data_IF_764618268517
#
_entry.id   IF_764618268517
#
_cell.length_a   1.000
_cell.length_b   1.000
_cell.length_c   1.000
_cell.angle_alpha   90.00
_cell.angle_beta   90.00
_cell.angle_gamma   90.00
#
_symmetry.space_group_name_H-M   'P 1'
#
loop_
_entity.id
_entity.type
_entity.pdbx_description
1 polymer ?
#
# COMPACT_ATOMS: atom_id res chain seq x y z
N UNK A 1 -26.93 -9.63 17.83
CA UNK A 1 -26.11 -10.78 16.80
C UNK A 1 -24.64 -10.50 16.99
N UNK A 2 -24.04 -8.80 16.91
CA UNK A 2 -22.34 -8.92 17.19
C UNK A 2 -21.97 -9.58 18.72
N UNK A 3 -22.46 -9.56 19.30
CA UNK A 3 -21.77 -9.81 20.74
C UNK A 3 -22.16 -11.74 20.88
N UNK A 4 -23.35 -12.59 20.38
CA UNK A 4 -23.20 -13.87 20.28
C UNK A 4 -21.71 -14.46 19.29
N UNK A 5 -21.70 -13.66 18.08
CA UNK A 5 -20.35 -13.95 17.07
C UNK A 5 -19.16 -13.92 18.23
N UNK A 6 -19.23 -13.21 19.06
CA UNK A 6 -17.73 -12.85 19.70
C UNK A 6 -17.61 -14.04 20.73
N UNK A 7 -18.73 -14.32 21.02
CA UNK A 7 -18.64 -15.86 21.95
C UNK A 7 -18.26 -16.70 21.02
N UNK A 8 -18.79 -17.21 20.00
CA UNK A 8 -18.92 -17.90 19.20
C UNK A 8 -17.60 -18.32 18.57
N UNK A 9 -16.99 -16.94 18.55
CA UNK A 9 -15.21 -17.03 17.81
C UNK A 9 -14.71 -17.48 19.11
N UNK A 10 -15.08 -17.20 20.60
CA UNK A 10 -14.15 -17.49 21.27
C UNK A 10 -13.85 -18.77 22.09
N UNK A 11 -14.83 -19.43 21.79
CA UNK A 11 -15.48 -20.61 21.96
C UNK A 11 -14.74 -21.35 20.78
N UNK A 12 -14.51 -21.17 19.71
CA UNK A 12 -14.10 -22.06 18.22
C UNK A 12 -12.73 -21.11 18.53
N UNK A 13 -12.30 -20.41 19.04
CA UNK A 13 -10.74 -19.75 18.88
C UNK A 13 -10.44 -20.43 20.01
N UNK A 14 -11.10 -21.65 21.07
CA UNK A 14 -10.15 -21.93 21.75
C UNK A 14 -8.76 -22.06 21.94
N UNK A 15 -7.74 -21.70 22.65
CA UNK A 15 -6.28 -20.64 22.78
C UNK A 15 -5.81 -20.77 21.38
N UNK A 16 -4.69 -19.78 21.54
CA UNK A 16 -3.82 -19.21 20.39
C UNK A 16 -3.89 -19.81 19.29
N UNK A 17 -4.40 -19.72 18.08
CA UNK A 17 -4.42 -19.92 16.76
C UNK A 17 -2.74 -19.95 16.53
N UNK A 18 -1.89 -20.93 17.21
CA UNK A 18 -0.67 -21.44 16.75
C UNK A 18 -0.54 -20.79 14.91
N UNK A 19 -0.30 -19.99 14.60
CA UNK A 19 0.11 -20.12 12.99
C UNK A 19 1.61 -21.03 12.89
N UNK A 20 0.75 -22.61 12.73
CA UNK A 20 1.33 -23.83 12.55
C UNK A 20 2.00 -23.54 11.22
N UNK A 21 3.28 -23.00 10.68
CA UNK A 21 3.60 -23.25 9.44
C UNK A 21 3.97 -24.48 8.92
N UNK A 22 3.67 -25.06 7.43
CA UNK A 22 4.12 -26.69 7.36
C UNK A 22 5.37 -26.60 7.84
N UNK A 23 5.50 -28.23 8.02
CA UNK A 23 6.47 -28.62 8.07
C UNK A 23 7.98 -28.68 6.54
N UNK A 24 7.60 -28.32 5.53
CA UNK A 24 8.08 -27.92 4.42
C UNK A 24 7.50 -26.88 3.71
N UNK A 25 8.71 -26.26 2.60
CA UNK A 25 8.34 -25.60 1.73
C UNK A 25 9.01 -25.58 0.02
N UNK A 26 7.80 -25.43 -0.86
CA UNK A 26 8.28 -26.00 -2.19
C UNK A 26 8.23 -24.85 -2.86
N UNK A 27 9.59 -25.17 -3.46
CA UNK A 27 9.89 -23.83 -5.21
C UNK A 27 9.30 -24.14 -6.41
N UNK A 28 8.66 -25.59 -5.99
CA UNK A 28 7.86 -26.17 -7.49
C UNK A 28 9.06 -27.48 -8.05
N UNK A 29 9.90 -27.36 -7.72
CA UNK A 29 11.06 -28.60 -8.00
C UNK A 29 11.74 -29.67 -7.02
N UNK A 30 11.97 -29.15 -5.74
CA UNK A 30 12.28 -29.83 -4.66
C UNK A 30 11.56 -29.22 -3.37
N UNK A 31 11.19 -29.76 -2.37
CA UNK A 31 10.81 -29.61 -0.89
C UNK A 31 11.84 -29.07 0.05
N UNK A 32 11.83 -28.34 0.49
CA UNK A 32 12.84 -27.84 0.95
C UNK A 32 12.21 -28.18 2.79
N UNK A 33 12.34 -28.95 3.91
CA UNK A 33 12.12 -29.18 5.49
C UNK A 33 13.17 -28.45 6.06
N UNK A 34 14.31 -27.89 5.52
CA UNK A 34 15.00 -27.07 6.58
C UNK A 34 14.25 -25.60 7.08
N UNK A 35 14.06 -25.26 8.22
CA UNK A 35 13.41 -24.21 8.60
C UNK A 35 14.25 -23.07 9.08
N UNK A 36 15.70 -23.50 8.84
CA UNK A 36 16.06 -22.20 9.02
C UNK A 36 16.76 -21.63 7.75
N UNK A 37 16.74 -22.90 6.36
CA UNK A 37 16.91 -22.21 4.62
C UNK A 37 15.52 -21.93 4.35
N UNK A 38 14.23 -22.28 5.16
CA UNK A 38 13.29 -21.56 4.92
C UNK A 38 13.08 -20.14 5.27
N UNK A 39 13.12 -19.92 6.28
CA UNK A 39 13.19 -18.32 6.80
C UNK A 39 14.45 -17.32 6.15
N UNK A 40 15.24 -17.63 5.55
CA UNK A 40 16.84 -17.18 4.54
C UNK A 40 15.84 -17.00 3.21
N UNK A 41 14.91 -18.52 2.58
CA UNK A 41 14.36 -18.37 1.38
C UNK A 41 13.13 -17.14 1.20
N UNK A 42 12.46 -17.29 2.47
CA UNK A 42 11.24 -16.56 2.58
C UNK A 42 12.03 -14.99 2.53
N UNK A 43 12.82 -14.55 3.00
CA UNK A 43 13.65 -13.12 3.38
C UNK A 43 13.75 -12.63 2.11
N UNK A 44 14.73 -13.33 1.48
CA UNK A 44 15.10 -13.52 -0.20
C UNK A 44 13.76 -13.17 -0.57
N UNK A 45 13.18 -13.85 -0.73
CA UNK A 45 11.67 -13.63 -1.86
C UNK A 45 11.43 -12.24 -1.32
N UNK A 46 10.81 -11.88 -0.05
CA UNK A 46 10.21 -10.77 0.46
C UNK A 46 10.71 -9.34 -0.20
N UNK A 47 12.21 -9.73 0.01
CA UNK A 47 13.31 -8.81 -0.80
C UNK A 47 13.18 -8.11 -2.08
N UNK A 48 12.99 -9.52 -2.89
CA UNK A 48 13.03 -9.34 -4.19
C UNK A 48 11.85 -9.38 -5.32
N UNK A 49 11.06 -9.79 -4.68
CA UNK A 49 9.61 -9.81 -5.47
C UNK A 49 9.69 -8.42 -5.76
N UNK A 50 9.75 -7.12 -5.26
CA UNK A 50 9.59 -5.99 -5.83
C UNK A 50 10.14 -5.57 -7.04
N UNK A 51 11.18 -5.62 -7.19
CA UNK A 51 12.48 -5.66 -8.13
C UNK A 51 12.64 -5.98 -9.24
N UNK A 52 12.33 -7.65 -8.90
CA UNK A 52 12.20 -8.50 -10.21
C UNK A 52 10.46 -8.39 -10.83
N UNK A 53 9.85 -7.96 -10.34
CA UNK A 53 7.86 -7.88 -10.99
C UNK A 53 8.28 -6.21 -11.66
N UNK A 54 9.48 -5.40 -10.88
CA UNK A 54 9.49 -3.98 -12.07
C UNK A 54 10.96 -4.35 -13.07
N UNK A 55 11.16 -5.17 -12.90
CA UNK A 55 12.46 -5.97 -14.30
C UNK A 55 11.57 -6.34 -15.11
N UNK A 56 10.83 -7.18 -14.72
CA UNK A 56 9.44 -7.69 -15.80
C UNK A 56 9.22 -6.60 -16.90
N UNK A 57 9.11 -5.25 -16.25
CA UNK A 57 7.99 -3.98 -16.99
C UNK A 57 9.29 -3.25 -17.97
N UNK A 58 8.80 -3.67 -18.99
CA UNK A 58 9.55 -2.67 -20.30
C UNK A 58 9.68 -0.99 -19.54
N UNK A 59 11.05 -0.70 -20.35
CA UNK A 59 11.56 0.78 -20.25
C UNK A 59 10.69 1.64 -21.29
N UNK A 60 9.58 2.56 -20.31
CA UNK A 60 9.29 3.67 -20.77
C UNK A 60 10.09 5.43 -20.35
N UNK A 61 9.58 5.87 -21.92
CA UNK A 61 10.30 7.38 -21.66
C UNK A 61 9.39 8.28 -20.63
N UNK A 62 10.33 8.62 -19.29
CA UNK A 62 9.94 9.23 -18.56
C UNK A 62 9.27 10.80 -18.95
N UNK A 63 9.10 11.21 -19.47
CA UNK A 63 8.73 12.72 -20.67
C UNK A 63 7.10 12.66 -20.15
N UNK A 64 6.59 12.13 -20.22
CA UNK A 64 4.74 12.50 -20.86
C UNK A 64 4.26 12.32 -19.40
N UNK A 65 5.37 11.41 -17.76
CA UNK A 65 4.46 11.37 -17.08
C UNK A 65 4.75 12.84 -16.05
N UNK A 66 5.85 13.92 -16.20
CA UNK A 66 5.98 15.28 -15.27
C UNK A 66 5.11 15.90 -15.63
N UNK A 67 3.82 16.09 -16.80
CA UNK A 67 2.72 17.17 -16.81
C UNK A 67 1.86 16.14 -16.26
N UNK A 68 1.59 15.02 -16.04
CA UNK A 68 0.17 14.74 -15.24
C UNK A 68 0.41 15.04 -14.19
N UNK A 69 1.56 15.29 -13.56
CA UNK A 69 0.82 15.75 -11.81
C UNK A 69 1.18 17.25 -11.98
N UNK A 70 0.29 17.69 -11.34
CA UNK A 70 0.02 19.08 -10.48
C UNK A 70 0.89 19.25 -9.93
N UNK A 71 1.55 20.71 -9.93
CA UNK A 71 2.35 21.06 -9.00
C UNK A 71 1.61 22.29 -7.92
N UNK A 72 1.89 21.72 -6.47
CA UNK A 72 1.53 22.28 -5.78
C UNK A 72 2.30 23.68 -5.28
N UNK A 73 2.10 24.24 -5.44
CA UNK A 73 2.49 26.12 -4.89
C UNK A 73 3.46 26.11 -3.69
N UNK A 74 2.96 25.34 -2.63
CA UNK A 74 2.88 25.33 -1.40
C UNK A 74 3.71 24.09 -0.83
N UNK A 75 4.11 24.43 0.19
CA UNK A 75 5.47 23.79 0.72
C UNK A 75 4.92 23.50 2.00
N UNK A 76 5.20 21.93 2.60
CA UNK A 76 4.91 21.41 3.83
C UNK A 76 5.93 21.82 4.54
N UNK A 77 5.50 22.19 5.63
CA UNK A 77 6.99 22.44 7.18
C UNK A 77 7.02 21.18 8.24
N UNK A 78 7.76 20.93 9.09
CA UNK A 78 7.83 20.37 9.37
C UNK A 78 7.52 20.62 10.91
N UNK A 79 6.74 20.67 11.87
CA UNK A 79 6.74 21.76 13.09
C UNK A 79 7.18 21.09 14.31
N UNK A 80 7.83 21.50 15.15
CA UNK A 80 8.19 20.67 16.09
C UNK A 80 7.41 20.23 16.95
N UNK A 81 7.97 18.75 17.83
CA UNK A 81 6.78 17.99 18.46
C UNK A 81 7.03 18.69 20.07
N UNK A 82 5.92 18.33 20.61
CA UNK A 82 5.99 18.18 22.23
C UNK A 82 5.52 17.00 23.23
N UNK A 83 6.36 17.03 24.28
CA UNK A 83 6.35 16.20 25.00
C UNK A 83 5.15 15.32 25.34
N UNK A 84 3.71 16.60 25.10
CA UNK A 84 2.67 15.83 25.28
C UNK A 84 2.28 15.32 24.10
N UNK A 85 2.28 15.83 23.32
CA UNK A 85 2.17 15.35 21.85
C UNK A 85 2.11 13.89 21.55
N UNK A 86 3.58 14.04 21.60
CA UNK A 86 3.98 12.12 22.65
C UNK A 86 3.53 11.20 22.93
N UNK A 87 3.23 11.64 24.28
CA UNK A 87 2.22 11.12 25.48
C UNK A 87 0.69 10.61 24.59
N UNK A 88 0.42 11.48 23.97
CA UNK A 88 -1.45 11.29 23.37
C UNK A 88 -0.97 10.60 21.79
N UNK A 89 -0.01 10.54 21.66
CA UNK A 89 0.30 9.41 20.00
C UNK A 89 0.48 8.03 20.91
N UNK A 90 1.52 8.27 22.12
CA UNK A 90 1.45 6.75 22.68
C UNK A 90 0.21 6.42 23.06
N UNK A 91 -0.47 7.20 24.08
CA UNK A 91 -1.51 6.38 24.75
C UNK A 91 -2.61 5.97 23.95
N UNK A 92 -2.92 6.51 21.97
CA UNK A 92 -3.78 6.32 21.34
C UNK A 92 -3.30 4.91 20.64
N UNK A 93 -2.56 4.36 20.83
CA UNK A 93 -1.86 3.54 20.11
C UNK A 93 -2.81 2.01 21.02
N UNK A 94 -2.85 0.89 19.90
CA UNK A 94 -3.72 -0.26 20.57
C UNK A 94 -2.21 -0.88 21.30
N UNK A 95 -2.77 -1.29 22.62
CA UNK A 95 -2.10 -2.28 23.49
C UNK A 95 -2.22 -3.88 22.60
N UNK A 96 -0.98 -3.75 21.71
CA UNK A 96 -0.74 -5.68 21.53
C UNK A 96 0.81 -5.81 22.07
N UNK A 97 0.35 -6.75 22.45
CA UNK A 97 1.89 -7.94 22.63
C UNK A 97 2.79 -8.54 21.47
N UNK A 98 2.42 -8.05 20.49
CA UNK A 98 3.31 -8.33 19.14
C UNK A 98 4.68 -7.44 19.47
N UNK A 99 5.96 -8.15 19.93
CA UNK A 99 7.48 -7.64 20.22
C UNK A 99 7.67 -7.11 18.68
N UNK A 100 8.64 -6.07 18.79
CA UNK A 100 9.67 -5.48 17.75
C UNK A 100 10.85 -6.50 17.44
N UNK A 101 12.03 -5.81 17.05
CA UNK A 101 13.41 -6.44 16.22
C UNK A 101 13.80 -6.09 17.82
N UNK A 102 13.84 -5.18 18.60
CA UNK A 102 14.28 -5.05 20.26
C UNK A 102 13.32 -5.72 21.10
N UNK A 103 12.36 -6.96 21.08
CA UNK A 103 11.49 -7.43 21.84
C UNK A 103 10.67 -6.36 22.50
N UNK A 104 10.48 -5.02 22.13
CA UNK A 104 9.57 -3.69 22.54
C UNK A 104 8.52 -3.85 23.06
N UNK A 105 7.21 -4.13 23.26
CA UNK A 105 5.82 -4.10 22.33
C UNK A 105 5.16 -2.83 23.48
N UNK A 106 3.96 -2.13 22.67
CA UNK A 106 3.72 -0.85 22.80
C UNK A 106 3.02 -0.76 24.55
N UNK A 107 2.96 -1.89 25.15
CA UNK A 107 1.91 -2.12 26.71
C UNK A 107 3.28 -1.49 27.42
N UNK A 108 4.69 -1.97 27.13
CA UNK A 108 5.89 -1.45 28.05
C UNK A 108 6.57 -0.08 27.40
N UNK A 109 6.02 0.62 26.28
CA UNK A 109 6.43 1.62 25.88
C UNK A 109 5.27 2.73 26.48
N UNK A 110 3.77 2.33 26.92
CA UNK A 110 3.50 3.14 27.60
C UNK A 110 3.45 3.58 29.44
N UNK A 111 3.92 2.22 29.47
CA UNK A 111 4.39 2.31 31.12
C UNK A 111 5.91 3.04 31.30
N UNK A 112 6.64 2.74 30.68
CA UNK A 112 8.24 3.53 30.71
C UNK A 112 7.98 4.89 30.06
N UNK A 113 7.02 6.13 29.15
CA UNK A 113 7.06 7.05 28.51
C UNK A 113 7.36 8.32 29.60
N UNK A 114 6.59 8.09 30.55
CA UNK A 114 7.01 9.30 31.92
C UNK A 114 8.31 9.72 31.86
N UNK A 115 8.99 8.38 31.80
CA UNK A 115 10.52 8.35 32.16
C UNK A 115 11.50 9.55 30.90
N UNK A 116 11.63 8.41 29.91
CA UNK A 116 11.36 8.64 28.58
C UNK A 116 11.41 9.40 27.36
N UNK A 117 10.49 10.54 28.07
CA UNK A 117 9.57 11.59 26.87
C UNK A 117 10.46 12.58 26.51
N UNK A 118 11.44 12.97 27.26
CA UNK A 118 11.70 14.68 27.52
C UNK A 118 13.32 13.86 26.40
N UNK A 119 13.98 13.25 26.33
CA UNK A 119 14.89 12.24 25.41
C UNK A 119 14.42 11.94 24.12
N UNK A 120 13.15 11.44 24.34
CA UNK A 120 12.63 10.98 22.91
C UNK A 120 11.80 11.93 22.08
N UNK A 121 11.68 13.28 22.50
CA UNK A 121 11.36 14.76 22.46
C UNK A 121 12.02 15.23 21.69
N UNK A 122 13.51 15.19 22.05
CA UNK A 122 14.53 15.60 21.47
C UNK A 122 14.74 15.15 20.65
N UNK A 123 14.92 13.63 20.23
CA UNK A 123 15.50 12.75 19.18
C UNK A 123 14.19 13.35 17.99
N UNK A 124 12.93 12.86 18.40
CA UNK A 124 11.87 13.50 17.26
C UNK A 124 12.07 14.87 16.47
N UNK A 125 12.62 16.16 17.52
CA UNK A 125 12.71 17.16 16.63
C UNK A 125 13.96 16.85 16.19
N UNK A 126 14.97 16.44 16.84
CA UNK A 126 16.45 16.54 15.54
C UNK A 126 16.37 15.70 14.65
N UNK A 127 15.46 14.22 14.39
CA UNK A 127 14.98 14.17 13.33
C UNK A 127 13.85 15.05 12.24
N UNK A 128 13.22 15.46 12.88
CA UNK A 128 12.40 16.57 11.99
C UNK A 128 13.23 17.71 11.29
N UNK A 129 14.43 18.33 12.24
CA UNK A 129 15.11 19.60 11.90
C UNK A 129 16.01 19.29 10.77
N UNK A 130 16.83 17.81 10.87
CA UNK A 130 17.72 17.34 9.99
C UNK A 130 17.14 16.37 8.93
N UNK A 131 16.30 16.00 8.53
CA UNK A 131 15.56 15.37 7.43
C UNK A 131 15.54 13.88 7.72
N UNK A 132 16.13 13.45 8.99
CA UNK A 132 16.74 12.43 9.40
C UNK A 132 15.91 10.97 10.18
N UNK A 133 15.65 9.96 9.91
CA UNK A 133 15.23 9.17 10.48
C UNK A 133 16.78 7.94 11.06
N UNK A 134 16.29 7.79 12.33
CA UNK A 134 17.46 6.83 13.29
C UNK A 134 17.61 5.74 12.47
N UNK A 135 18.60 4.98 12.30
CA UNK A 135 19.16 4.13 12.10
C UNK A 135 18.37 2.24 12.49
N UNK A 136 18.54 2.79 13.63
CA UNK A 136 17.74 1.25 14.67
C UNK A 136 16.27 1.24 14.69
N UNK A 137 15.95 2.47 14.07
CA UNK A 137 14.12 2.62 13.63
C UNK A 137 13.78 2.30 12.25
N UNK A 138 14.72 1.85 11.38
CA UNK A 138 14.95 1.40 10.11
C UNK A 138 14.50 -0.08 9.88
N UNK A 139 14.84 -1.14 11.10
CA UNK A 139 14.55 -2.53 11.04
C UNK A 139 13.05 -3.18 11.04
N UNK A 140 12.97 -3.58 9.85
CA UNK A 140 11.81 -4.62 10.17
C UNK A 140 11.83 -6.21 10.65
N UNK A 141 11.34 -6.51 11.72
CA UNK A 141 11.16 -7.86 11.86
C UNK A 141 9.92 -8.46 10.82
N UNK A 142 10.27 -9.17 9.94
CA UNK A 142 9.00 -10.17 9.04
C UNK A 142 8.11 -11.00 9.54
N UNK A 143 6.93 -10.88 9.59
CA UNK A 143 6.28 -12.60 10.11
C UNK A 143 5.60 -12.77 8.60
N UNK A 144 6.06 -13.93 8.10
CA UNK A 144 5.06 -14.84 6.68
C UNK A 144 3.56 -14.68 7.27
N UNK A 145 2.60 -14.03 6.57
CA UNK A 145 1.41 -14.92 7.47
C UNK A 145 0.82 -14.91 6.07
N UNK A 146 -0.26 -16.54 6.18
CA UNK A 146 -0.82 -17.31 4.77
C UNK A 146 -1.87 -16.55 4.60
N UNK A 147 -1.57 -16.32 2.54
CA UNK A 147 -3.22 -15.25 2.05
C UNK A 147 -4.35 -16.45 2.14
N UNK A 148 -4.18 -17.40 1.13
CA UNK A 148 -5.12 -17.97 0.66
C UNK A 148 -3.90 -18.92 -0.77
N UNK A 149 -4.67 -19.94 -1.11
CA UNK A 149 -3.85 -20.76 -1.62
C UNK A 149 -3.23 -22.01 -1.10
N UNK A 150 -2.08 -22.84 -1.21
CA UNK A 150 -1.22 -23.80 -1.07
C UNK A 150 -0.50 -23.53 -0.08
N UNK A 151 -0.45 -23.60 1.17
CA UNK A 151 0.58 -23.42 2.22
C UNK A 151 1.95 -23.97 1.80
N UNK A 152 2.52 -24.61 1.36
CA UNK A 152 3.56 -24.73 0.98
C UNK A 152 4.72 -24.32 -0.02
N UNK A 153 3.60 -22.81 -0.70
CA UNK A 153 4.30 -22.09 -1.44
C UNK A 153 4.46 -20.47 -1.08
N UNK A 154 5.43 -20.24 -1.31
CA UNK A 154 5.88 -18.57 -0.81
C UNK A 154 5.10 -17.59 -1.08
N UNK A 155 4.57 -18.14 -1.91
CA UNK A 155 4.03 -16.35 -2.92
C UNK A 155 2.24 -16.49 -2.33
N UNK A 156 2.05 -17.47 -1.79
CA UNK A 156 0.76 -17.25 -1.08
C UNK A 156 0.61 -16.74 0.02
N UNK A 157 1.95 -16.11 0.78
CA UNK A 157 2.02 -15.69 1.74
C UNK A 157 2.35 -13.98 2.07
N UNK A 158 2.10 -13.35 2.98
CA UNK A 158 2.27 -11.72 2.95
C UNK A 158 2.97 -11.54 3.97
N UNK A 159 4.26 -10.76 3.77
CA UNK A 159 5.14 -10.08 4.69
C UNK A 159 4.87 -8.90 5.43
N UNK A 160 4.46 -9.48 6.78
CA UNK A 160 3.69 -8.32 8.06
C UNK A 160 5.35 -8.26 8.36
N UNK A 161 5.34 -6.69 8.60
CA UNK A 161 6.48 -6.20 9.51
C UNK A 161 5.95 -5.16 10.40
N UNK A 162 6.89 -6.15 11.27
CA UNK A 162 6.76 -5.78 12.55
C UNK A 162 8.18 -4.36 12.95
N UNK A 163 7.64 -2.97 13.01
CA UNK A 163 8.64 -1.84 12.83
C UNK A 163 8.44 -1.25 14.34
N UNK A 164 10.01 -0.93 14.74
CA UNK A 164 10.19 -0.77 16.53
C UNK A 164 9.32 0.23 16.51
N UNK A 165 9.23 0.23 17.95
CA UNK A 165 7.69 1.07 18.38
C UNK A 165 7.98 2.58 18.22
N UNK A 166 9.28 2.82 18.48
CA UNK A 166 9.74 4.22 18.47
C UNK A 166 9.36 4.53 17.05
N UNK A 167 9.86 4.04 16.01
CA UNK A 167 9.76 4.39 14.31
C UNK A 167 8.45 4.66 14.33
N UNK A 168 7.74 3.32 14.74
CA UNK A 168 5.86 4.04 14.68
C UNK A 168 5.60 4.97 15.34
N UNK A 169 6.32 6.13 16.67
CA UNK A 169 5.51 6.93 16.96
C UNK A 169 6.01 8.15 16.09
N UNK A 170 7.12 7.93 15.87
CA UNK A 170 8.00 9.26 14.87
C UNK A 170 6.99 9.00 13.57
N UNK A 171 6.66 8.00 12.73
CA UNK A 171 5.51 7.66 11.68
C UNK A 171 4.45 8.70 11.51
N UNK A 172 3.85 8.15 13.21
CA UNK A 172 2.35 8.83 13.47
C UNK A 172 2.73 10.58 13.63
N UNK A 173 4.01 11.14 14.18
CA UNK A 173 4.20 12.73 14.38
C UNK A 173 3.97 12.98 12.88
N UNK A 174 4.86 12.23 12.28
CA UNK A 174 5.37 12.98 10.33
C UNK A 174 3.98 12.33 9.70
N UNK A 175 3.57 11.64 10.04
CA UNK A 175 1.65 11.26 9.17
C UNK A 175 0.94 12.51 9.65
N UNK A 176 0.76 12.78 10.86
CA UNK A 176 -0.18 14.10 11.40
C UNK A 176 0.30 15.18 10.49
N UNK A 177 1.45 15.85 10.35
CA UNK A 177 1.65 16.78 9.62
C UNK A 177 1.87 16.63 7.93
N UNK A 178 1.56 15.67 7.87
CA UNK A 178 1.17 14.95 6.17
C UNK A 178 0.03 15.18 6.23
N UNK A 179 -0.75 14.55 6.96
CA UNK A 179 -2.30 14.91 7.20
C UNK A 179 -2.76 16.07 6.81
N UNK A 180 -2.38 16.86 7.98
CA UNK A 180 -2.83 18.53 8.06
C UNK A 180 -2.32 18.95 6.49
N UNK A 181 -0.99 18.76 5.99
CA UNK A 181 -0.75 19.40 4.89
C UNK A 181 -1.67 19.01 3.44
N UNK A 182 -1.42 17.62 3.77
CA UNK A 182 -2.93 16.58 2.24
C UNK A 182 -4.19 17.31 2.09
N UNK A 183 -4.90 17.55 3.47
CA UNK A 183 -6.09 18.28 3.43
C UNK A 183 -6.27 19.15 3.31
N UNK A 184 -5.40 19.93 4.38
CA UNK A 184 -5.49 21.78 3.73
C UNK A 184 -5.61 22.13 1.99
N UNK A 185 -4.43 21.42 1.29
CA UNK A 185 -4.16 21.45 -0.01
C UNK A 185 -5.40 20.86 -1.02
N UNK A 186 -5.80 19.68 -0.39
CA UNK A 186 -6.65 18.73 -1.24
C UNK A 186 -5.75 18.27 -1.98
N UNK A 187 -4.80 17.66 -1.77
CA UNK A 187 -3.97 16.89 -2.46
C UNK A 187 -4.56 15.31 -3.54
N UNK A 188 -5.10 14.86 -2.57
CA UNK A 188 -5.62 13.37 -2.89
C UNK A 188 -7.38 13.76 -3.29
N UNK A 189 -7.37 12.92 -4.71
CA UNK A 189 -8.35 12.89 -5.53
C UNK A 189 -9.92 12.24 -4.89
N UNK A 190 -10.86 13.04 -4.63
CA UNK A 190 -12.08 12.86 -4.20
C UNK A 190 -12.72 10.98 -4.74
N UNK A 191 -11.88 10.50 -5.48
CA UNK A 191 -11.99 9.34 -6.22
C UNK A 191 -11.08 8.16 -5.62
N UNK A 192 -10.47 8.77 -4.84
CA UNK A 192 -9.85 7.83 -3.76
C UNK A 192 -10.03 7.64 -2.35
N UNK A 193 -10.32 6.69 -2.22
CA UNK A 193 -11.27 6.20 -0.89
C UNK A 193 -11.16 5.32 0.38
N UNK A 194 -9.45 4.68 -0.10
CA UNK A 194 -8.91 3.93 0.56
C UNK A 194 -7.80 4.87 1.65
N UNK A 195 -7.67 4.45 2.49
CA UNK A 195 -6.15 5.18 4.25
C UNK A 195 -6.70 6.14 3.92
N UNK A 196 -8.25 7.19 3.87
CA UNK A 196 -8.53 8.13 4.03
C UNK A 196 -9.19 8.62 5.29
N UNK A 197 -9.37 9.46 6.20
CA UNK A 197 -10.40 9.91 7.18
C UNK A 197 -11.36 10.16 6.70
N UNK A 198 -12.65 9.51 6.85
CA UNK A 198 -14.54 10.00 6.65
C UNK A 198 -14.22 9.11 5.41
N UNK A 199 -13.95 8.46 4.88
CA UNK A 199 -13.81 7.71 3.31
C UNK A 199 -13.86 6.27 4.11
N UNK A 200 -14.82 5.60 3.65
CA UNK A 200 -15.33 3.96 3.58
C UNK A 200 -15.49 3.37 2.27
N UNK A 201 -15.66 2.10 2.61
CA UNK A 201 -15.55 0.75 1.17
C UNK A 201 -16.83 1.44 0.81
N UNK A 202 -18.26 1.38 1.51
CA UNK A 202 -19.80 1.83 1.22
C UNK A 202 -19.68 2.96 0.34
N UNK A 203 -18.95 3.57 0.63
CA UNK A 203 -18.88 5.45 -0.31
C UNK A 203 -18.41 4.90 -1.39
N UNK A 204 -17.24 4.15 -1.47
CA UNK A 204 -16.96 4.07 -3.17
C UNK A 204 -17.86 2.70 -3.63
N UNK A 205 -18.60 1.61 -3.01
CA UNK A 205 -19.70 0.76 -3.69
C UNK A 205 -20.67 1.88 -4.15
N UNK A 206 -20.97 2.72 -2.87
CA UNK A 206 -22.16 3.80 -3.47
C UNK A 206 -21.86 4.52 -4.92
N UNK A 207 -20.79 5.24 -4.88
CA UNK A 207 -20.29 5.77 -6.11
C UNK A 207 -20.42 5.29 -7.52
N UNK A 208 -19.73 3.64 -7.14
CA UNK A 208 -19.55 2.48 -8.36
C UNK A 208 -21.15 2.23 -8.71
N UNK A 209 -22.11 1.92 -7.56
CA UNK A 209 -23.47 1.78 -8.11
C UNK A 209 -24.29 3.01 -8.70
N UNK A 210 -24.33 4.38 -8.37
CA UNK A 210 -24.69 5.44 -8.76
C UNK A 210 -23.94 5.61 -10.04
N UNK A 211 -22.95 5.50 -10.42
CA UNK A 211 -22.38 5.68 -12.26
C UNK A 211 -23.01 4.45 -12.49
N UNK A 212 -22.80 3.40 -12.57
CA UNK A 212 -23.81 2.35 -13.03
C UNK A 212 -25.03 2.43 -13.34
N UNK A 213 -25.85 3.09 -12.26
CA UNK A 213 -27.13 3.29 -12.69
C UNK A 213 -27.53 4.43 -13.21
N UNK A 214 -27.12 5.46 -12.99
CA UNK A 214 -27.17 6.39 -14.05
C UNK A 214 -26.88 5.92 -15.62
N UNK A 215 -26.23 5.02 -15.85
CA UNK A 215 -25.71 4.99 -17.20
C UNK A 215 -27.11 4.31 -17.33
N UNK A 216 -27.22 3.28 -17.20
CA UNK A 216 -28.85 2.51 -17.35
C UNK A 216 -30.10 3.42 -17.70
N UNK A 217 -30.15 4.26 -16.86
CA UNK A 217 -31.44 5.03 -16.49
C UNK A 217 -31.01 5.53 -17.95
N UNK A 218 -29.83 6.33 -18.06
CA UNK A 218 -29.81 6.69 -19.54
C UNK A 218 -30.00 5.66 -20.82
N UNK A 219 -30.43 4.36 -20.71
CA UNK A 219 -30.38 3.97 -21.81
C UNK A 219 -28.76 3.81 -22.54
N UNK A 220 -27.31 4.23 -21.56
CA UNK A 220 -26.52 3.72 -22.20
C UNK A 220 -25.96 2.22 -21.92
N UNK A 221 -24.76 1.96 -22.62
CA UNK A 221 -24.21 1.02 -22.34
C UNK A 221 -23.09 0.87 -21.65
N UNK A 222 -22.49 0.76 -20.55
CA UNK A 222 -21.88 1.02 -19.48
C UNK A 222 -21.29 -0.74 -19.03
N UNK A 223 -19.58 0.19 -18.77
CA UNK A 223 -18.59 -1.21 -18.58
C UNK A 223 -17.98 -0.81 -17.00
N UNK A 224 -17.72 -1.81 -15.90
CA UNK A 224 -17.02 -1.63 -15.32
C UNK A 224 -15.70 -2.87 -14.83
N UNK A 225 -14.48 -2.05 -15.34
CA UNK A 225 -13.21 -2.95 -15.43
C UNK A 225 -12.53 -2.99 -13.87
N UNK A 226 -12.22 -3.69 -13.30
CA UNK A 226 -11.54 -3.85 -11.95
C UNK A 226 -10.48 -4.71 -11.92
N UNK A 227 -9.32 -3.62 -11.62
CA UNK A 227 -8.40 -3.49 -12.20
C UNK A 227 -7.13 -4.20 -10.71
N UNK A 228 -6.95 -5.19 -10.51
CA UNK A 228 -5.92 -5.75 -10.06
C UNK A 228 -3.93 -5.29 -9.25
N UNK A 229 -3.54 -4.83 -9.21
CA UNK A 229 -2.13 -4.94 -9.06
C UNK A 229 -1.44 -6.16 -8.36
N UNK A 230 -0.17 -6.38 -9.09
CA UNK A 230 0.27 -7.45 -8.39
C UNK A 230 1.45 -6.88 -7.10
N UNK A 231 1.62 -7.20 -5.67
CA UNK A 231 1.80 -6.50 -4.77
C UNK A 231 2.45 -5.22 -4.62
N UNK A 232 1.09 -4.69 -4.83
CA UNK A 232 1.17 -3.29 -4.55
C UNK A 232 2.26 -2.38 -4.01
N UNK A 233 2.29 -2.90 -3.04
CA UNK A 233 2.83 -2.06 -1.87
C UNK A 233 4.74 -2.23 -1.70
N UNK A 234 4.88 -3.72 -2.20
CA UNK A 234 6.06 -4.01 -2.90
C UNK A 234 7.35 -3.73 -3.84
N UNK A 235 6.06 -2.97 -4.38
CA UNK A 235 6.63 -2.25 -6.07
C UNK A 235 6.98 -1.11 -6.04
N UNK A 236 6.85 0.09 -5.47
CA UNK A 236 6.73 1.17 -5.01
C UNK A 236 8.44 1.72 -5.58
N UNK A 237 8.74 2.37 -6.58
CA UNK A 237 10.02 2.73 -6.85
C UNK A 237 10.50 4.05 -6.24
N UNK A 238 11.13 4.00 -4.97
CA UNK A 238 11.31 4.78 -4.01
C UNK A 238 11.98 7.12 -4.98
N UNK A 239 12.68 6.50 -6.46
CA UNK A 239 12.42 7.12 -7.09
C UNK A 239 11.72 8.73 -7.27
N UNK A 240 10.90 7.30 -7.97
CA UNK A 240 9.58 7.85 -8.91
C UNK A 240 8.79 8.43 -7.45
N UNK A 241 8.26 7.66 -6.58
CA UNK A 241 7.73 8.23 -4.93
C UNK A 241 8.48 9.48 -5.01
N UNK A 242 9.69 9.88 -4.18
CA UNK A 242 9.96 11.09 -3.85
C UNK A 242 9.78 11.73 -5.22
N UNK A 243 9.80 11.72 -6.50
CA UNK A 243 9.88 13.16 -7.79
C UNK A 243 8.25 13.49 -7.41
N UNK A 244 7.24 12.86 -7.31
CA UNK A 244 5.86 12.77 -7.04
C UNK A 244 5.81 13.75 -5.88
N UNK A 245 6.45 13.61 -4.39
CA UNK A 245 6.39 13.84 -3.19
C UNK A 245 6.76 15.37 -3.85
N UNK A 246 7.55 15.70 -4.34
CA UNK A 246 8.45 16.79 -4.29
C UNK A 246 7.17 17.78 -5.12
N UNK A 247 6.60 17.20 -6.44
CA UNK A 247 5.64 18.07 -6.97
C UNK A 247 3.96 18.62 -5.80
N UNK A 248 4.02 17.59 -5.38
CA UNK A 248 2.68 17.72 -4.18
C UNK A 248 2.91 18.49 -2.94
N UNK A 249 4.10 19.26 -3.18
CA UNK A 249 4.84 20.22 -2.11
C UNK A 249 5.25 19.84 -0.50
N UNK A 250 5.66 18.26 -1.24
CA UNK A 250 6.59 17.78 0.04
C UNK A 250 7.95 17.86 -0.60
N UNK A 251 8.08 19.25 -0.21
CA UNK A 251 9.87 19.39 -0.58
C UNK A 251 10.92 19.66 0.41
N UNK A 252 12.05 19.78 1.16
CA UNK A 252 13.00 20.33 1.39
C UNK A 252 13.10 19.35 2.21
N UNK A 253 13.56 19.38 3.67
CA UNK A 253 13.56 18.66 5.12
C UNK A 253 12.35 17.60 5.15
N UNK A 254 11.48 17.96 4.36
CA UNK A 254 10.05 16.82 4.98
C UNK A 254 10.50 16.12 3.89
N UNK A 255 11.06 16.38 2.62
CA UNK A 255 11.33 15.06 1.53
C UNK A 255 12.28 14.38 2.08
N UNK A 256 13.58 14.82 2.41
CA UNK A 256 14.46 14.71 3.16
C UNK A 256 14.39 13.83 4.01
N UNK A 257 13.21 13.82 4.95
CA UNK A 257 12.98 12.88 5.73
C UNK A 257 12.26 11.19 5.32
N UNK A 258 11.73 11.82 4.25
CA UNK A 258 11.06 10.36 3.48
C UNK A 258 11.85 9.42 3.33
N UNK A 259 12.99 10.35 2.25
CA UNK A 259 14.38 9.80 1.46
C UNK A 259 14.73 9.20 2.61
N UNK A 260 15.32 9.78 3.86
CA UNK A 260 16.12 8.53 4.96
C UNK A 260 14.84 7.48 5.27
N UNK A 261 13.44 7.78 5.49
CA UNK A 261 12.74 6.70 6.31
C UNK A 261 12.57 5.44 5.21
N UNK A 262 12.98 6.11 3.90
CA UNK A 262 12.86 4.47 3.01
C UNK A 262 14.38 3.90 2.60
N UNK A 263 15.52 4.82 2.93
CA UNK A 263 16.47 4.25 2.61
C UNK A 263 17.51 3.87 3.88
N UNK A 264 18.17 2.56 3.35
CA UNK A 264 19.12 2.20 4.69
C UNK A 264 17.88 1.49 4.99
N UNK A 265 17.05 0.51 5.05
CA UNK A 265 16.06 -0.51 5.60
C UNK A 265 16.87 -1.59 5.24
N UNK A 266 16.20 -2.51 6.56
CA UNK A 266 17.10 -3.95 6.81
C UNK A 266 15.39 -4.70 7.14
N UNK A 267 15.49 -5.71 6.75
CA UNK A 267 14.37 -6.63 7.04
C UNK A 267 15.23 -7.75 7.18
N UNK A 268 14.72 -8.86 8.34
CA UNK A 268 14.95 -10.09 8.84
C UNK A 268 13.37 -10.42 8.80
N UNK A 269 13.11 -12.41 8.66
CA UNK A 269 12.28 -13.33 8.96
C UNK A 269 12.49 -13.93 10.02
N UNK A 270 10.92 -14.31 10.67
CA UNK A 270 10.91 -14.87 12.30
C UNK A 270 9.83 -15.68 11.95
N UNK A 271 9.72 -16.27 12.05
CA UNK A 271 9.06 -17.89 12.12
C UNK A 271 9.46 -18.78 13.46
N UNK A 272 8.57 -18.69 14.60
CA UNK A 272 8.53 -19.36 15.64
C UNK A 272 9.88 -18.91 16.21
N UNK A 273 10.54 -20.10 16.44
CA UNK A 273 12.08 -19.86 17.12
C UNK A 273 13.53 -19.54 15.87
N UNK A 274 12.98 -19.41 14.71
CA UNK A 274 13.67 -19.52 13.58
C UNK A 274 13.96 -18.43 13.13
N UNK A 275 14.59 -17.81 12.40
CA UNK A 275 15.25 -15.93 12.44
C UNK A 275 16.20 -16.18 11.24
N UNK A 276 16.07 -15.51 9.92
CA UNK A 276 16.72 -15.12 8.91
C UNK A 276 18.14 -14.12 9.55
N UNK A 277 19.10 -14.02 8.62
CA UNK A 277 19.68 -12.86 8.42
C UNK A 277 19.17 -11.71 7.81
N UNK A 278 19.61 -10.75 7.81
CA UNK A 278 19.09 -9.42 7.40
C UNK A 278 19.56 -9.22 6.04
N UNK A 279 18.50 -8.79 5.48
CA UNK A 279 18.33 -7.82 4.01
C UNK A 279 18.21 -6.63 4.08
N UNK A 280 18.93 -5.69 2.87
CA UNK A 280 18.60 -4.49 2.55
C UNK A 280 17.13 -4.24 1.98
N UNK A 281 16.28 -3.64 2.15
CA UNK A 281 14.76 -2.98 0.79
C UNK A 281 15.12 -2.37 0.01
N UNK A 282 15.45 -2.88 -0.73
CA UNK A 282 15.46 -1.42 -2.77
C UNK A 282 14.58 -1.06 -2.72
N UNK A 283 13.10 -1.67 -2.72
CA UNK A 283 12.06 -1.05 -3.03
C UNK A 283 10.87 -1.49 -2.12
N UNK A 284 9.81 -0.81 -2.11
CA UNK A 284 8.57 -0.93 -1.56
C UNK A 284 7.93 0.39 -0.69
N UNK A 285 7.52 -0.36 0.15
CA UNK A 285 6.94 0.30 1.70
C UNK A 285 6.35 -1.23 2.76
N UNK A 286 6.94 -0.65 3.79
CA UNK A 286 7.14 -1.87 4.92
C UNK A 286 5.43 -1.94 4.81
N UNK A 287 4.53 -3.17 4.98
CA UNK A 287 3.43 -3.88 4.70
C UNK A 287 3.33 -3.91 6.77
N UNK A 288 2.47 -2.76 7.36
CA UNK A 288 2.44 -2.84 8.19
C UNK A 288 3.03 -1.29 9.45
N UNK A 289 3.56 -0.68 8.07
CA UNK A 289 4.15 0.49 8.51
C UNK A 289 2.75 1.80 8.47
N UNK A 290 2.84 2.52 9.56
CA UNK A 290 2.17 3.86 9.86
C UNK A 290 1.82 4.61 8.19
N UNK A 291 3.18 5.31 7.43
CA UNK A 291 2.91 5.78 6.39
C UNK A 291 3.28 4.87 4.94
N UNK A 292 3.10 3.51 4.78
CA UNK A 292 3.20 2.81 4.13
C UNK A 292 1.90 3.59 2.84
N UNK A 293 1.01 3.05 3.78
CA UNK A 293 -0.63 3.43 3.06
C UNK A 293 -0.98 4.59 2.13
N UNK A 294 -0.25 5.59 3.16
CA UNK A 294 -0.65 7.01 2.48
C UNK A 294 0.70 7.31 1.41
N UNK A 295 1.67 6.75 1.79
CA UNK A 295 3.00 7.24 0.53
C UNK A 295 2.46 6.37 -0.88
N UNK A 296 1.09 4.83 -0.56
CA UNK A 296 0.94 4.69 -2.42
C UNK A 296 -0.58 5.60 -2.58
N UNK A 297 -1.29 5.85 -1.71
CA UNK A 297 -1.93 6.63 -2.23
C UNK A 297 -1.55 7.90 -2.87
N UNK A 298 -0.39 8.48 -2.57
CA UNK A 298 0.08 9.57 -2.98
C UNK A 298 1.13 9.40 -4.37
N UNK A 299 1.34 8.20 -4.26
CA UNK A 299 1.99 7.65 -5.42
C UNK A 299 1.29 7.29 -6.69
N UNK A 300 0.09 6.84 -6.29
CA UNK A 300 -1.17 6.73 -7.78
C UNK A 300 -1.82 7.58 -7.84
N UNK A 301 -1.89 8.75 -7.21
CA UNK A 301 -3.03 9.87 -7.09
C UNK A 301 -2.62 10.50 -8.49
N UNK A 302 -1.93 10.53 -9.35
CA UNK A 302 -1.91 11.27 -10.57
C UNK A 302 -2.82 10.12 -11.68
N UNK A 303 -3.16 8.75 -10.95
CA UNK A 303 -3.71 7.86 -11.98
C UNK A 303 -5.48 8.55 -12.61
N UNK A 304 -5.84 9.57 -11.90
CA UNK A 304 -6.84 10.48 -12.49
C UNK A 304 -6.61 11.20 -13.24
N UNK A 305 -5.99 11.48 -13.46
CA UNK A 305 -5.24 12.40 -14.44
C UNK A 305 -4.62 11.94 -15.98
N UNK A 306 -5.12 10.78 -16.51
CA UNK A 306 -4.62 10.09 -17.38
C UNK A 306 -5.67 10.08 -17.95
N UNK A 307 -6.85 10.06 -17.60
CA UNK A 307 -8.27 10.06 -18.32
C UNK A 307 -9.08 10.92 -17.97
N UNK A 308 -9.83 12.29 -18.94
CA UNK A 308 -10.74 12.43 -18.99
C UNK A 308 -12.26 11.75 -18.87
N UNK A 309 -11.97 10.82 -20.20
CA UNK A 309 -13.53 10.17 -19.99
C UNK A 309 -13.72 9.13 -18.79
N UNK A 310 -12.85 8.45 -18.25
CA UNK A 310 -13.04 7.32 -17.33
C UNK A 310 -13.49 7.91 -16.16
N UNK A 311 -14.53 7.22 -15.01
CA UNK A 311 -14.51 6.96 -13.99
C UNK A 311 -14.02 6.08 -13.09
N UNK A 312 -13.17 6.67 -12.12
CA UNK A 312 -11.93 5.75 -11.34
C UNK A 312 -12.53 6.03 -9.92
N UNK A 313 -12.88 4.61 -9.31
CA UNK A 313 -13.62 4.68 -7.82
C UNK A 313 -12.23 3.60 -7.40
N UNK A 314 -11.24 4.46 -6.48
CA UNK A 314 -9.66 3.78 -5.91
C UNK A 314 -10.17 3.22 -4.36
N UNK A 315 -9.85 1.70 -4.07
CA UNK A 315 -10.11 2.03 -2.81
C UNK A 315 -8.26 1.40 -2.34
N UNK A 316 -7.80 1.73 -2.26
CA UNK A 316 -5.96 1.41 -2.23
C UNK A 316 -5.68 1.15 -3.52
N UNK A 317 -5.25 -0.13 -3.52
CA UNK A 317 -4.97 -1.65 -4.78
C UNK A 317 -5.81 -1.35 -5.45
N UNK A 318 -6.95 -1.51 -5.19
CA UNK A 318 -8.00 -1.93 -5.71
C UNK A 318 -8.91 -0.67 -6.92
N UNK A 319 -8.61 -0.80 -7.89
CA UNK A 319 -9.04 0.11 -9.02
C UNK A 319 -9.57 -0.39 -9.81
N UNK A 320 -10.76 0.36 -9.94
CA UNK A 320 -12.22 0.33 -10.34
C UNK A 320 -12.37 1.70 -11.59
N UNK A 321 -12.47 1.08 -12.73
CA UNK A 321 -12.62 2.14 -13.96
C UNK A 321 -14.20 1.51 -14.55
N UNK A 322 -14.78 2.97 -14.44
CA UNK A 322 -15.99 3.17 -15.18
C UNK A 322 -16.01 4.00 -16.05
N UNK A 323 -16.92 3.49 -17.14
CA UNK A 323 -17.30 4.23 -18.72
C UNK A 323 -18.52 3.66 -18.99
N UNK A 324 -19.16 4.53 -19.93
CA UNK A 324 -20.73 4.41 -20.73
C UNK A 324 -20.81 5.33 -21.76
N UNK A 325 -21.41 5.17 -23.00
CA UNK A 325 -21.62 5.53 -24.10
C UNK A 325 -23.06 5.07 -24.63
N UNK A 326 -23.05 5.75 -25.22
CA UNK A 326 -24.66 5.03 -26.60
C UNK A 326 -24.49 4.68 -27.47
N UNK A 327 -23.21 4.17 -27.74
CA UNK A 327 -22.70 3.23 -28.83
C UNK A 327 -22.07 2.24 -28.60
N UNK A 328 -22.49 0.83 -28.52
CA UNK A 328 -21.71 0.22 -27.81
C UNK A 328 -20.12 -0.70 -28.64
N UNK A 329 -20.06 -0.48 -29.94
CA UNK A 329 -18.94 -0.28 -30.85
C UNK A 329 -17.98 0.79 -29.77
N UNK A 330 -18.41 2.41 -30.17
CA UNK A 330 -17.97 3.34 -29.47
C UNK A 330 -17.48 3.25 -27.87
N UNK A 331 -18.54 2.52 -27.20
CA UNK A 331 -17.75 1.82 -25.53
C UNK A 331 -16.45 1.20 -25.90
N UNK A 332 -16.63 0.17 -26.71
CA UNK A 332 -15.82 -1.05 -26.43
C UNK A 332 -14.38 -0.33 -27.26
N UNK A 333 -14.57 0.36 -28.14
CA UNK A 333 -13.23 1.47 -28.73
C UNK A 333 -12.65 2.04 -27.43
N UNK A 334 -13.36 3.05 -27.20
CA UNK A 334 -12.63 3.89 -26.48
C UNK A 334 -12.13 3.49 -24.68
N UNK A 335 -12.75 2.27 -24.67
CA UNK A 335 -12.28 1.87 -23.64
C UNK A 335 -10.82 1.04 -23.66
N UNK A 336 -10.61 0.15 -24.36
CA UNK A 336 -9.30 -0.25 -25.02
C UNK A 336 -8.28 0.79 -25.78
N UNK A 337 -8.98 2.11 -25.74
CA UNK A 337 -7.99 3.34 -25.95
C UNK A 337 -7.25 4.50 -24.65
N UNK A 338 -8.09 4.12 -23.58
CA UNK A 338 -7.96 4.39 -22.73
C UNK A 338 -7.35 3.89 -21.72
N UNK A 339 -7.48 2.42 -21.66
CA UNK A 339 -6.77 1.32 -21.02
C UNK A 339 -5.54 1.30 -21.49
N UNK A 340 -5.03 1.50 -22.86
CA UNK A 340 -3.79 1.15 -22.99
C UNK A 340 -2.71 2.84 -22.38
N UNK A 341 -3.67 3.85 -22.22
CA UNK A 341 -2.67 5.09 -21.04
C UNK A 341 -2.81 4.58 -20.00
N UNK A 342 -3.90 4.11 -19.62
CA UNK A 342 -3.43 3.72 -17.78
C UNK A 342 -2.69 2.53 -17.75
N UNK A 343 -2.00 1.00 -18.90
CA UNK A 343 -1.21 0.83 -18.82
C UNK A 343 -0.17 1.22 -18.97
N UNK A 344 0.25 2.40 -19.62
CA UNK A 344 1.40 2.98 -19.80
C UNK A 344 1.72 3.58 -18.55
N UNK A 345 0.49 4.44 -18.33
CA UNK A 345 1.21 4.91 -16.99
C UNK A 345 1.54 4.33 -15.65
N UNK A 346 0.93 2.72 -15.51
CA UNK A 346 1.44 1.85 -14.40
C UNK A 346 2.58 1.19 -14.98
N UNK A 347 2.93 0.94 -16.25
CA UNK A 347 4.49 0.58 -16.54
C UNK A 347 5.39 1.90 -16.09
N UNK A 348 5.27 2.74 -16.75
CA UNK A 348 6.45 4.43 -16.36
C UNK A 348 6.43 4.13 -14.59
N UNK A 349 5.39 4.01 -14.24
CA UNK A 349 5.15 4.08 -12.83
C UNK A 349 5.70 2.51 -12.10
N UNK A 350 5.99 1.92 -12.46
CA UNK A 350 6.46 0.42 -12.43
C UNK A 350 6.13 -0.34 -11.24
N UNK A 351 4.29 -0.34 -11.85
CA UNK A 351 3.33 -1.13 -11.14
C UNK A 351 2.67 -2.17 -12.13
N UNK A 352 3.17 -3.65 -11.71
CA UNK A 352 2.62 -4.40 -12.68
C UNK A 352 0.58 -4.79 -12.36
N UNK A 353 0.21 -5.10 -13.19
CA UNK A 353 -0.86 -5.01 -14.07
C UNK A 353 -1.12 -6.97 -13.17
N UNK A 354 -2.23 -7.37 -12.97
CA UNK A 354 -2.65 -9.17 -12.70
C UNK A 354 -3.77 -8.81 -13.46
N UNK A 355 -3.31 -9.23 -14.80
CA UNK A 355 -4.14 -9.50 -15.80
C UNK A 355 -4.92 -11.00 -15.62
N UNK A 356 -4.55 -12.33 -14.67
CA UNK A 356 -5.86 -13.47 -14.33
C UNK A 356 -6.79 -13.05 -13.53
N UNK A 357 -6.51 -11.86 -12.85
CA UNK A 357 -6.98 -11.09 -11.70
C UNK A 357 -8.02 -9.85 -12.34
N UNK A 358 -7.52 -9.26 -13.27
CA UNK A 358 -8.15 -8.19 -13.74
C UNK A 358 -9.42 -8.74 -14.43
N UNK A 359 -10.63 -7.82 -14.18
CA UNK A 359 -11.86 -8.51 -14.85
C UNK A 359 -12.81 -7.61 -15.33
N UNK A 360 -13.58 -7.46 -16.40
CA UNK A 360 -14.52 -6.47 -17.14
C UNK A 360 -15.69 -7.44 -16.89
N UNK A 361 -16.77 -6.18 -16.60
CA UNK A 361 -18.59 -6.31 -16.59
C UNK A 361 -18.61 -5.25 -17.22
N UNK A 362 -20.05 -6.18 -18.35
CA UNK A 362 -20.56 -5.10 -19.17
C UNK A 362 -22.18 -5.04 -18.18
N UNK A 363 -22.77 -3.57 -18.35
CA UNK A 363 -24.03 -3.33 -17.33
C UNK A 363 -24.75 -2.16 -18.92
N UNK A 364 -26.11 -3.19 -18.81
CA UNK A 364 -26.65 -3.11 -19.98
C UNK A 364 -27.85 -4.34 -20.82
N UNK A 365 -28.96 -3.50 -21.61
CA UNK A 365 -29.05 -4.65 -22.33
C UNK A 365 -28.97 -4.73 -23.34
N UNK A 366 -27.74 -6.16 -23.64
CA UNK A 366 -26.87 -6.61 -24.24
C UNK A 366 -27.75 -7.49 -25.37
N UNK A 367 -28.24 -7.48 -26.57
CA UNK A 367 -29.09 -8.27 -27.14
C UNK A 367 -27.64 -9.79 -27.82
N UNK A 368 -26.24 -8.94 -27.64
CA UNK A 368 -25.30 -9.50 -28.46
C UNK A 368 -24.37 -9.80 -27.45
N UNK A 369 -23.32 -11.17 -27.50
CA UNK A 369 -22.13 -11.44 -26.68
C UNK A 369 -21.59 -10.37 -26.84
N UNK A 370 -20.46 -9.58 -25.77
CA UNK A 370 -19.99 -8.48 -25.85
C UNK A 370 -18.40 -8.37 -26.63
N UNK A 371 -18.22 -7.73 -27.49
CA UNK A 371 -16.91 -7.98 -27.77
C UNK A 371 -15.85 -7.85 -27.02
N UNK A 372 -14.39 -8.55 -27.31
CA UNK A 372 -13.19 -8.78 -26.44
C UNK A 372 -12.69 -7.39 -25.76
N UNK A 373 -12.62 -7.15 -24.38
CA UNK A 373 -11.70 -6.15 -24.32
C UNK A 373 -10.44 -6.52 -24.10
N UNK A 374 -9.53 -5.55 -24.43
CA UNK A 374 -8.29 -6.14 -24.43
C UNK A 374 -6.91 -4.83 -23.95
N UNK A 375 -6.39 -5.96 -22.53
CA UNK A 375 -4.72 -4.55 -22.48
C UNK A 375 -3.62 -5.74 -22.90
N UNK A 376 -2.63 -5.42 -23.34
CA UNK A 376 -1.55 -5.87 -23.72
C UNK A 376 -1.57 -7.08 -24.58
N UNK A 377 -2.60 -7.30 -25.73
CA UNK A 377 -2.84 -8.53 -26.59
C UNK A 377 -3.84 -9.35 -25.68
N UNK A 378 -4.12 -9.70 -23.71
CA UNK A 378 -4.79 -10.15 -23.46
C UNK A 378 -5.94 -9.53 -23.34
N UNK A 379 -7.22 -10.82 -23.70
CA UNK A 379 -8.57 -10.66 -24.01
C UNK A 379 -8.96 -10.66 -22.35
N UNK A 380 -9.55 -9.82 -22.00
CA UNK A 380 -9.89 -9.60 -20.18
C UNK A 380 -11.24 -10.11 -19.56
#
# INVERSE_FOLDING_TARGET
>A
MKGVWGILNTIIKGNAKNNSYPNYFTDGINDNHNMNDIVESFNSFFVNVGPDLAAEIPECSNNEMESLIDINSKTMFLSGVTETEIIDVINGCKNKSSTDCFDIDMTLVKQIIHSIVKPLTYICNLSFQTGTVPNKMKIAKVIPIHKNGNKHIFTNYRPVSLLPQFSKILEKLYNSRMDNFIDKHKLINEGQYGFRAARSTSMAIIDAIEEITNSLEGKKHAAGIFIDLKKAFDTLNHSILLKKLDRYGIRGVALSWIQSYLTGRQQYVKMGEFTSGYLDIGCGVPQGSVLGPKLFNLYINDIFNVSKLLKLVIFADDTNVFYSNDNYSNLVTNINCELRKLKTWMDINKLSLNLNKTKVMFFGNYNEKPDSVNIDGVVL
#
